data_IF_299141094177
#
_entry.id   IF_299141094177
#
_cell.length_a   1.000
_cell.length_b   1.000
_cell.length_c   1.000
_cell.angle_alpha   90.00
_cell.angle_beta   90.00
_cell.angle_gamma   90.00
#
_symmetry.space_group_name_H-M   'P 1'
#
loop_
_entity.id
_entity.type
_entity.pdbx_description
1 polymer ?
#
# COMPACT_ATOMS: atom_id res chain seq x y z
N UNK A 1 43.08 -56.28 72.70
CA UNK A 1 42.47 -54.40 72.68
C UNK A 1 42.07 -54.04 71.39
N UNK A 2 40.92 -53.65 71.39
CA UNK A 2 40.05 -53.17 69.62
C UNK A 2 40.19 -53.09 68.49
N UNK A 3 39.04 -53.63 67.82
CA UNK A 3 39.22 -53.74 66.40
C UNK A 3 39.00 -52.74 65.43
N UNK A 4 38.64 -52.79 64.26
CA UNK A 4 38.42 -52.95 62.67
C UNK A 4 37.85 -51.03 62.20
N UNK A 5 38.25 -51.13 61.18
CA UNK A 5 37.62 -50.03 60.63
C UNK A 5 36.08 -49.96 59.94
N UNK A 6 35.83 -48.90 59.44
CA UNK A 6 34.78 -49.05 58.25
C UNK A 6 33.97 -47.63 57.84
N UNK A 7 34.34 -46.75 57.19
CA UNK A 7 33.35 -46.37 55.47
C UNK A 7 31.98 -45.22 56.20
N UNK A 8 32.42 -44.04 55.02
CA UNK A 8 30.97 -43.77 54.81
C UNK A 8 30.74 -43.05 55.78
N UNK A 9 29.94 -41.56 55.64
CA UNK A 9 28.68 -41.14 55.03
C UNK A 9 28.87 -39.64 54.77
N UNK A 10 28.53 -39.27 53.57
CA UNK A 10 28.06 -38.19 52.92
C UNK A 10 26.97 -37.10 53.67
N UNK A 11 26.56 -36.08 53.59
CA UNK A 11 25.93 -35.08 53.95
C UNK A 11 26.25 -34.03 53.40
N UNK A 12 26.18 -33.64 52.00
CA UNK A 12 26.45 -32.28 51.31
C UNK A 12 25.53 -31.79 51.36
N UNK A 13 25.54 -30.45 51.92
CA UNK A 13 24.24 -29.44 51.99
C UNK A 13 24.24 -28.97 49.99
N UNK A 14 23.42 -29.38 49.71
CA UNK A 14 23.24 -29.22 48.73
C UNK A 14 21.95 -28.04 48.24
N UNK A 15 22.80 -26.69 48.07
CA UNK A 15 21.48 -26.12 47.60
C UNK A 15 20.58 -26.16 46.24
N UNK A 16 19.85 -26.43 46.50
CA UNK A 16 18.91 -26.91 45.28
C UNK A 16 18.20 -25.33 45.06
N UNK A 17 18.78 -24.51 44.30
CA UNK A 17 17.81 -23.71 43.62
C UNK A 17 17.58 -24.41 42.04
N UNK A 18 16.42 -24.27 42.46
CA UNK A 18 15.33 -25.14 41.33
C UNK A 18 15.67 -24.03 40.34
N UNK A 19 16.93 -23.75 39.47
CA UNK A 19 17.05 -23.37 38.23
C UNK A 19 15.74 -23.56 37.31
N UNK A 20 14.76 -22.89 37.40
CA UNK A 20 13.49 -23.42 36.27
C UNK A 20 14.29 -22.87 35.09
N UNK A 21 14.13 -23.82 33.97
CA UNK A 21 14.71 -23.69 32.50
C UNK A 21 13.56 -23.25 31.70
N UNK A 22 12.90 -22.17 32.41
CA UNK A 22 11.36 -21.41 31.45
C UNK A 22 11.80 -20.59 30.73
N UNK A 23 13.05 -19.54 29.88
CA UNK A 23 12.78 -19.10 28.64
C UNK A 23 12.77 -19.96 27.31
N UNK A 24 13.13 -20.94 27.61
CA UNK A 24 13.57 -21.59 26.03
C UNK A 24 12.05 -22.16 25.54
N UNK A 25 11.32 -22.92 26.48
CA UNK A 25 9.92 -23.80 25.93
C UNK A 25 8.96 -22.43 25.04
N UNK A 26 9.04 -21.32 26.04
CA UNK A 26 7.74 -19.52 25.72
C UNK A 26 8.71 -19.49 24.56
N UNK A 27 9.81 -19.13 24.06
CA UNK A 27 10.36 -18.65 23.30
C UNK A 27 10.08 -19.05 21.79
N UNK A 28 10.22 -20.53 21.92
CA UNK A 28 10.02 -21.56 20.66
C UNK A 28 8.31 -21.68 20.72
N UNK A 29 7.47 -22.00 21.28
CA UNK A 29 6.17 -21.48 20.98
C UNK A 29 5.62 -20.17 20.44
N UNK A 30 6.16 -18.95 20.73
CA UNK A 30 6.22 -17.97 19.98
C UNK A 30 6.75 -17.83 18.89
N UNK A 31 7.32 -18.08 18.02
CA UNK A 31 8.30 -18.33 17.26
C UNK A 31 6.87 -19.18 16.28
N UNK A 32 6.62 -20.10 16.88
CA UNK A 32 5.91 -21.27 16.25
C UNK A 32 4.55 -20.66 15.72
N UNK A 33 4.13 -19.95 16.81
CA UNK A 33 2.37 -18.77 16.78
C UNK A 33 2.61 -18.01 15.87
N UNK A 34 3.98 -17.00 16.15
CA UNK A 34 4.29 -16.06 14.54
C UNK A 34 4.20 -16.73 13.12
N UNK A 35 4.82 -17.56 12.97
CA UNK A 35 4.94 -18.38 11.76
C UNK A 35 3.61 -19.06 11.11
N UNK A 36 2.79 -19.41 12.30
CA UNK A 36 1.61 -19.61 11.68
C UNK A 36 0.34 -18.42 11.64
N UNK A 37 0.62 -17.69 12.18
CA UNK A 37 0.18 -16.44 11.84
C UNK A 37 0.25 -15.89 10.57
N UNK A 38 2.02 -15.75 10.25
CA UNK A 38 2.72 -15.51 8.82
C UNK A 38 1.73 -15.86 7.96
N UNK A 39 1.93 -17.30 8.01
CA UNK A 39 1.29 -18.17 7.04
C UNK A 39 -0.32 -17.84 6.56
N UNK A 40 -1.64 -17.68 7.83
CA UNK A 40 -2.40 -17.70 7.47
C UNK A 40 -2.38 -16.10 7.22
N UNK A 41 -2.22 -14.92 7.25
CA UNK A 41 -2.07 -13.80 6.53
C UNK A 41 -1.59 -13.73 4.92
N UNK A 42 -0.54 -14.81 4.57
CA UNK A 42 -0.35 -15.04 3.64
C UNK A 42 -1.33 -15.48 2.63
N UNK A 43 -2.14 -16.66 3.39
CA UNK A 43 -3.68 -17.73 2.84
C UNK A 43 -4.54 -16.46 2.37
N UNK A 44 -4.60 -15.46 3.44
CA UNK A 44 -5.77 -14.91 3.62
C UNK A 44 -5.82 -13.92 2.38
N UNK A 45 -4.55 -13.25 2.24
CA UNK A 45 -4.24 -12.52 1.01
C UNK A 45 -4.45 -13.16 -0.14
N UNK A 46 -3.92 -14.25 -0.37
CA UNK A 46 -4.35 -14.92 -1.39
C UNK A 46 -5.85 -15.26 -2.01
N UNK A 47 -6.47 -15.71 -1.06
CA UNK A 47 -7.72 -15.30 -1.05
C UNK A 47 -8.40 -14.34 -1.51
N UNK A 48 -8.19 -12.86 -0.76
CA UNK A 48 -8.44 -12.10 -1.26
C UNK A 48 -7.94 -11.73 -2.40
N UNK A 49 -6.58 -11.81 -3.32
CA UNK A 49 -6.35 -11.63 -4.59
C UNK A 49 -6.62 -11.91 -5.35
N UNK A 50 -7.77 -13.56 -5.88
CA UNK A 50 -8.37 -14.38 -6.41
C UNK A 50 -9.85 -14.12 -5.92
N UNK A 51 -10.25 -13.73 -4.96
CA UNK A 51 -11.11 -12.28 -5.10
C UNK A 51 -11.65 -11.34 -6.23
N UNK A 52 -10.77 -10.46 -5.73
CA UNK A 52 -9.90 -9.21 -6.44
C UNK A 52 -10.30 -9.16 -8.20
N UNK A 53 -9.76 -10.28 -8.73
CA UNK A 53 -9.53 -10.92 -9.70
C UNK A 53 -10.61 -11.38 -10.39
N UNK A 54 -11.07 -12.31 -9.44
CA UNK A 54 -12.74 -12.86 -10.23
C UNK A 54 -13.55 -11.22 -10.35
N UNK A 55 -13.30 -10.54 -9.34
CA UNK A 55 -14.54 -9.61 -9.66
C UNK A 55 -13.94 -8.16 -11.27
N UNK A 56 -12.52 -8.43 -11.12
CA UNK A 56 -12.04 -7.43 -12.52
C UNK A 56 -12.37 -8.52 -13.71
N UNK A 57 -12.52 -9.69 -13.86
CA UNK A 57 -12.77 -10.55 -15.02
C UNK A 57 -14.23 -10.05 -14.99
N UNK A 58 -14.97 -10.16 -13.88
CA UNK A 58 -16.89 -10.17 -14.06
C UNK A 58 -17.25 -8.55 -14.55
N UNK A 59 -16.14 -7.82 -14.04
CA UNK A 59 -16.33 -6.52 -14.74
C UNK A 59 -15.85 -6.13 -16.10
N UNK A 60 -15.27 -6.98 -17.02
CA UNK A 60 -15.20 -7.15 -18.29
C UNK A 60 -16.40 -7.70 -19.16
N UNK A 61 -17.39 -8.34 -18.21
CA UNK A 61 -18.48 -9.03 -18.88
C UNK A 61 -19.52 -8.56 -17.99
N UNK A 62 -20.49 -7.82 -17.96
CA UNK A 62 -20.54 -6.42 -19.68
C UNK A 62 -19.62 -5.38 -19.05
N UNK A 63 -19.12 -4.55 -20.18
CA UNK A 63 -17.45 -3.83 -19.55
C UNK A 63 -18.18 -2.86 -18.93
N UNK A 64 -17.62 -2.90 -17.46
CA UNK A 64 -17.60 -1.46 -16.67
C UNK A 64 -16.52 -0.87 -16.21
N UNK A 65 -16.27 0.19 -16.70
CA UNK A 65 -15.16 0.78 -16.44
C UNK A 65 -14.44 1.39 -14.88
N UNK A 66 -15.92 1.50 -14.51
CA UNK A 66 -15.52 1.80 -12.88
C UNK A 66 -15.41 1.11 -11.87
N UNK A 67 -16.30 -0.42 -12.17
CA UNK A 67 -16.03 -1.82 -11.68
C UNK A 67 -14.69 -2.08 -11.79
N UNK A 68 -13.95 -2.43 -13.46
CA UNK A 68 -13.10 -2.64 -13.48
C UNK A 68 -11.37 -1.68 -12.67
N UNK A 69 -11.89 -0.33 -12.74
CA UNK A 69 -10.91 0.75 -11.98
C UNK A 69 -11.54 -0.13 -10.47
N UNK A 70 -12.10 -0.03 -9.76
CA UNK A 70 -12.52 -0.48 -8.39
C UNK A 70 -11.62 -1.97 -8.46
N UNK A 71 -11.82 -3.01 -9.17
CA UNK A 71 -10.86 -4.38 -8.99
C UNK A 71 -10.00 -4.05 -9.43
N UNK A 72 -9.23 -3.55 -10.27
CA UNK A 72 -7.71 -3.42 -10.20
C UNK A 72 -7.06 -2.50 -9.22
N UNK A 73 -7.67 -1.98 -8.16
CA UNK A 73 -7.05 -1.19 -7.45
C UNK A 73 -7.04 -2.02 -6.33
N UNK A 74 -8.39 -3.60 -5.72
CA UNK A 74 -8.24 -4.11 -4.80
C UNK A 74 -7.17 -5.14 -4.96
N UNK A 75 -6.74 -5.42 -6.66
CA UNK A 75 -5.75 -6.53 -7.03
C UNK A 75 -4.10 -5.65 -6.73
N UNK A 76 -3.57 -4.85 -7.09
CA UNK A 76 -2.88 -3.61 -6.66
C UNK A 76 -2.99 -3.63 -5.17
N UNK A 77 -3.89 -3.61 -4.20
CA UNK A 77 -3.64 -3.45 -2.78
C UNK A 77 -3.15 -4.99 -2.34
N UNK A 78 -3.80 -6.14 -2.87
CA UNK A 78 -3.60 -7.32 -1.96
C UNK A 78 -2.57 -7.61 -2.83
N UNK A 79 -1.15 -7.37 -3.84
CA UNK A 79 -0.18 -7.77 -4.19
C UNK A 79 0.61 -6.86 -3.29
N UNK A 80 0.62 -5.14 -2.30
CA UNK A 80 0.91 -4.48 -2.08
C UNK A 80 1.55 -4.96 -0.47
N UNK A 81 0.18 -5.77 0.21
CA UNK A 81 -0.22 -6.51 0.78
C UNK A 81 1.17 -7.59 1.24
N UNK A 82 0.89 -8.40 0.03
CA UNK A 82 2.16 -9.51 0.04
C UNK A 82 3.52 -9.40 0.14
N UNK A 83 3.97 -7.98 -0.61
CA UNK A 83 4.96 -7.47 -0.45
C UNK A 83 5.96 -6.90 0.72
N UNK A 84 4.63 -6.61 1.44
CA UNK A 84 5.04 -5.73 2.87
C UNK A 84 5.30 -6.72 3.50
N UNK A 85 4.24 -8.04 3.78
CA UNK A 85 4.71 -9.54 4.15
C UNK A 85 6.17 -9.93 4.23
N UNK A 86 6.22 -9.77 2.65
CA UNK A 86 7.69 -10.50 2.49
C UNK A 86 8.95 -9.77 3.41
N UNK A 87 8.89 -7.94 3.16
CA UNK A 87 9.83 -7.21 3.66
C UNK A 87 9.59 -7.67 5.30
N UNK A 88 8.44 -7.54 5.86
CA UNK A 88 8.23 -7.74 7.32
C UNK A 88 8.99 -8.92 8.14
N UNK A 89 8.53 -9.75 7.14
CA UNK A 89 9.16 -11.03 7.61
C UNK A 89 11.15 -11.19 6.73
N UNK A 90 11.78 -10.90 6.16
CA UNK A 90 13.17 -10.62 6.25
C UNK A 90 13.76 -9.72 7.16
N UNK A 91 12.71 -8.51 7.52
CA UNK A 91 13.37 -7.77 8.38
C UNK A 91 13.68 -8.46 9.80
N UNK A 92 12.40 -9.17 10.35
CA UNK A 92 12.41 -10.29 11.24
C UNK A 92 13.33 -11.03 11.63
N UNK A 93 13.46 -11.42 10.02
CA UNK A 93 14.65 -12.85 10.17
C UNK A 93 16.50 -12.67 9.27
N UNK A 94 16.58 -11.78 10.15
CA UNK A 94 17.95 -11.55 9.65
C UNK A 94 18.95 -12.43 9.41
N UNK A 95 19.47 -13.12 8.60
CA UNK A 95 20.18 -14.41 8.67
C UNK A 95 22.17 -13.87 9.29
N UNK A 96 22.19 -14.75 10.00
CA UNK A 96 24.04 -14.54 10.28
C UNK A 96 24.96 -14.99 8.86
N UNK A 97 25.37 -14.25 9.31
CA UNK A 97 26.81 -14.02 7.60
C UNK A 97 27.26 -15.40 7.58
N UNK A 98 26.81 -16.58 6.88
CA UNK A 98 27.66 -17.45 6.45
C UNK A 98 28.14 -17.26 4.86
N UNK A 99 29.16 -17.62 5.00
CA UNK A 99 29.93 -17.62 3.22
C UNK A 99 29.71 -18.70 2.73
N UNK A 100 28.48 -18.06 1.21
CA UNK A 100 28.36 -18.88 0.35
C UNK A 100 26.62 -19.86 0.71
N UNK A 101 26.13 -19.50 -0.45
CA UNK A 101 25.81 -18.93 -1.62
C UNK A 101 24.78 -17.89 -1.40
N UNK A 102 25.61 -16.74 -0.95
CA UNK A 102 25.39 -15.09 -0.80
C UNK A 102 24.81 -14.55 -2.36
N UNK A 103 25.59 -15.18 -3.47
CA UNK A 103 25.23 -14.59 -4.71
C UNK A 103 24.14 -15.21 -5.25
N UNK A 104 23.55 -16.32 -5.35
CA UNK A 104 22.41 -17.07 -6.40
C UNK A 104 21.16 -16.38 -5.44
N UNK A 105 21.51 -15.53 -4.24
CA UNK A 105 19.99 -15.27 -3.42
C UNK A 105 20.21 -13.63 -4.07
N UNK A 106 21.33 -13.20 -3.98
CA UNK A 106 21.79 -11.48 -4.54
C UNK A 106 21.02 -11.54 -6.08
N UNK A 107 21.37 -12.61 -6.55
CA UNK A 107 21.13 -12.48 -8.15
C UNK A 107 19.30 -12.54 -7.92
N UNK A 108 18.83 -13.41 -7.20
CA UNK A 108 17.30 -13.47 -6.95
C UNK A 108 16.68 -12.06 -6.70
N UNK A 109 17.39 -11.16 -5.67
CA UNK A 109 16.69 -10.17 -5.60
C UNK A 109 16.84 -8.82 -6.13
N UNK A 110 18.07 -8.94 -7.18
CA UNK A 110 18.83 -7.86 -8.23
C UNK A 110 17.41 -8.22 -9.65
N UNK A 111 17.12 -9.78 -9.95
CA UNK A 111 15.62 -9.32 -10.81
C UNK A 111 14.59 -9.16 -10.22
N UNK A 112 14.16 -9.95 -8.52
CA UNK A 112 13.12 -8.88 -8.61
C UNK A 112 12.69 -7.41 -8.73
N UNK A 113 14.05 -6.78 -8.19
CA UNK A 113 14.25 -5.25 -8.22
C UNK A 113 13.82 -4.96 -9.72
N UNK A 114 14.57 -5.81 -10.86
CA UNK A 114 14.57 -5.58 -12.13
C UNK A 114 13.09 -5.55 -12.82
N UNK A 115 12.24 -6.61 -11.80
CA UNK A 115 10.54 -6.72 -12.28
C UNK A 115 10.36 -5.28 -12.12
N UNK A 116 10.36 -4.70 -10.60
CA UNK A 116 9.54 -4.08 -9.86
C UNK A 116 10.00 -2.99 -11.02
N UNK A 117 10.88 -2.38 -10.94
CA UNK A 117 11.82 -1.23 -11.99
C UNK A 117 10.75 -1.28 -13.49
N UNK A 118 10.60 -2.40 -13.82
CA UNK A 118 9.91 -2.29 -15.11
C UNK A 118 8.33 -2.26 -15.11
N UNK A 119 7.77 -2.66 -14.06
CA UNK A 119 6.01 -2.25 -13.02
C UNK A 119 6.65 -0.73 -13.24
N UNK A 120 7.49 -0.17 -12.75
CA UNK A 120 7.36 1.02 -12.41
C UNK A 120 7.16 2.03 -13.86
N UNK A 121 8.22 1.71 -14.83
CA UNK A 121 8.49 2.54 -16.19
C UNK A 121 7.42 2.30 -16.42
N UNK A 122 6.39 0.87 -16.39
CA UNK A 122 5.00 0.92 -17.31
C UNK A 122 3.65 2.01 -16.65
N UNK A 123 4.08 1.41 -15.37
CA UNK A 123 3.21 2.78 -14.59
C UNK A 123 3.15 4.44 -14.72
N UNK A 124 4.15 4.83 -14.92
CA UNK A 124 5.06 6.25 -15.19
C UNK A 124 4.15 6.33 -16.30
N UNK A 125 4.64 5.14 -17.63
CA UNK A 125 3.73 6.24 -18.77
C UNK A 125 2.43 6.04 -18.65
N UNK A 126 1.94 5.11 -18.00
CA UNK A 126 0.22 5.46 -17.71
C UNK A 126 -0.27 6.58 -17.36
N UNK A 127 0.90 7.02 -15.93
CA UNK A 127 0.20 8.37 -15.59
C UNK A 127 0.65 9.51 -16.54
N UNK A 128 1.52 9.44 -17.39
CA UNK A 128 1.79 10.41 -18.13
C UNK A 128 0.44 10.49 -19.04
N UNK A 129 0.28 9.51 -19.48
CA UNK A 129 -0.98 9.31 -20.56
C UNK A 129 -1.84 10.11 -19.31
N UNK A 130 -2.78 9.61 -18.61
CA UNK A 130 -3.64 10.01 -18.22
C UNK A 130 -3.47 11.74 -17.56
N UNK A 131 -2.64 12.04 -17.29
CA UNK A 131 -2.34 13.41 -17.50
C UNK A 131 -2.51 14.13 -18.70
N UNK A 132 -1.97 13.69 -19.51
CA UNK A 132 -2.15 14.56 -21.27
C UNK A 132 -3.67 14.57 -21.23
N UNK A 133 -4.37 13.62 -20.90
CA UNK A 133 -5.84 13.19 -21.24
C UNK A 133 -6.63 14.44 -20.44
N UNK A 134 -6.11 14.43 -19.24
CA UNK A 134 -6.93 15.13 -18.25
C UNK A 134 -6.44 17.09 -18.66
N UNK A 135 -5.20 17.18 -18.88
CA UNK A 135 -5.29 18.42 -19.30
C UNK A 135 -5.97 18.60 -20.61
N UNK A 136 -6.20 18.13 -21.21
CA UNK A 136 -6.98 18.17 -22.61
C UNK A 136 -8.26 18.47 -22.49
N UNK A 137 -8.97 17.41 -21.36
CA UNK A 137 -10.43 17.82 -20.72
C UNK A 137 -10.50 18.95 -20.20
N UNK A 138 -9.64 19.53 -19.33
CA UNK A 138 -9.55 21.14 -18.60
C UNK A 138 -9.60 21.98 -20.18
N UNK A 139 -8.46 21.85 -20.74
CA UNK A 139 -8.62 22.89 -21.79
C UNK A 139 -10.34 22.89 -22.59
N UNK A 140 -10.79 22.01 -23.38
CA UNK A 140 -11.99 21.46 -23.50
C UNK A 140 -13.04 22.34 -22.67
N UNK A 141 -12.93 22.20 -21.34
CA UNK A 141 -13.55 22.40 -20.29
C UNK A 141 -13.73 24.29 -20.45
N UNK A 142 -12.27 24.93 -20.41
CA UNK A 142 -12.54 25.96 -20.38
C UNK A 142 -12.84 26.91 -21.56
N UNK A 143 -12.60 26.15 -23.12
CA UNK A 143 -13.10 26.55 -24.07
C UNK A 143 -14.69 26.80 -24.36
N UNK A 144 -14.98 25.52 -23.86
CA UNK A 144 -16.91 25.38 -23.32
C UNK A 144 -17.46 27.03 -22.61
N UNK A 145 -16.71 27.37 -21.59
CA UNK A 145 -17.05 28.23 -20.80
C UNK A 145 -17.11 29.69 -21.32
N UNK A 146 -15.93 29.71 -22.13
CA UNK A 146 -15.25 30.93 -22.70
C UNK A 146 -16.25 31.07 -23.72
N UNK A 147 -16.46 30.35 -25.05
CA UNK A 147 -18.20 30.27 -25.56
C UNK A 147 -19.62 30.58 -24.77
N UNK A 148 -19.30 29.88 -23.99
CA UNK A 148 -20.98 30.31 -22.89
C UNK A 148 -21.00 31.75 -22.11
N UNK A 149 -19.77 31.93 -22.16
CA UNK A 149 -19.63 33.23 -21.36
C UNK A 149 -19.97 34.35 -22.44
N UNK A 150 -19.18 34.17 -24.04
CA UNK A 150 -19.26 34.82 -24.62
C UNK A 150 -20.93 35.01 -25.52
N UNK A 151 -21.86 34.08 -25.70
CA UNK A 151 -22.93 33.64 -25.43
C UNK A 151 -23.80 34.72 -24.78
N UNK A 152 -23.59 34.47 -23.54
CA UNK A 152 -24.30 35.34 -22.74
C UNK A 152 -24.23 36.40 -22.60
N UNK A 153 -22.85 37.26 -22.45
CA UNK A 153 -22.75 38.15 -22.83
C UNK A 153 -23.58 38.98 -23.97
N UNK A 154 -23.02 38.10 -25.32
CA UNK A 154 -24.74 38.75 -26.45
C UNK A 154 -26.07 38.44 -26.13
N UNK A 155 -26.74 37.58 -25.88
CA UNK A 155 -27.56 37.46 -24.99
C UNK A 155 -28.07 38.75 -23.92
N UNK A 156 -27.24 39.15 -23.36
CA UNK A 156 -27.57 40.44 -22.37
C UNK A 156 -27.48 41.87 -22.94
N UNK A 157 -26.73 41.74 -23.89
CA UNK A 157 -26.65 42.90 -24.69
C UNK A 157 -28.07 43.31 -26.11
N UNK A 158 -28.36 42.02 -26.67
CA UNK A 158 -29.76 42.26 -26.84
C UNK A 158 -31.05 42.59 -25.91
N UNK A 159 -30.82 41.80 -25.23
CA UNK A 159 -32.20 41.90 -23.56
C UNK A 159 -31.99 43.59 -23.38
N UNK A 160 -31.07 43.92 -22.79
CA UNK A 160 -30.61 45.76 -22.48
C UNK A 160 -31.45 46.65 -23.79
N UNK A 161 -31.06 45.88 -25.15
CA UNK A 161 -31.52 46.98 -26.61
C UNK A 161 -32.98 46.78 -26.59
N UNK A 162 -33.59 45.48 -25.58
CA UNK A 162 -35.19 45.25 -26.31
C UNK A 162 -35.76 46.07 -24.86
N UNK A 163 -35.03 46.34 -24.14
CA UNK A 163 -35.80 47.01 -22.81
C UNK A 163 -35.92 46.09 -21.96
N UNK A 164 -35.74 45.14 -22.01
CA UNK A 164 -36.24 43.65 -21.12
C UNK A 164 -35.30 43.05 -20.14
N UNK A 165 -34.38 43.87 -19.85
CA UNK A 165 -33.32 43.87 -18.83
C UNK A 165 -34.10 44.26 -17.22
N UNK A 166 -33.73 44.04 -16.37
CA UNK A 166 -33.83 44.52 -14.64
C UNK A 166 -32.85 45.35 -14.59
N UNK A 167 -33.41 46.41 -13.64
CA UNK A 167 -32.01 47.29 -13.67
C UNK A 167 -31.28 46.26 -12.18
N UNK A 168 -30.26 45.74 -11.83
CA UNK A 168 -29.87 45.73 -10.82
C UNK A 168 -28.98 46.95 -10.54
N UNK A 169 -28.69 46.99 -9.09
CA UNK A 169 -28.30 48.27 -8.65
C UNK A 169 -26.80 47.98 -8.97
N UNK A 170 -25.90 48.95 -9.84
CA UNK A 170 -24.21 49.21 -9.06
C UNK A 170 -23.93 49.57 -7.83
N UNK A 171 -22.97 48.52 -7.50
CA UNK A 171 -22.12 48.55 -7.02
C UNK A 171 -21.65 47.64 -6.00
N UNK A 172 -20.43 46.85 -6.36
CA UNK A 172 -19.62 46.46 -5.34
C UNK A 172 -18.04 45.68 -5.80
N UNK A 173 -17.41 46.81 -6.07
CA UNK A 173 -16.09 46.56 -5.52
C UNK A 173 -15.06 45.32 -6.04
N UNK A 174 -14.70 45.17 -6.97
CA UNK A 174 -13.34 44.70 -7.59
C UNK A 174 -12.42 44.73 -6.17
N UNK A 175 -12.26 43.59 -5.50
CA UNK A 175 -11.46 43.19 -5.08
C UNK A 175 -11.06 41.19 -4.96
N UNK A 176 -10.14 40.98 -5.80
CA UNK A 176 -10.04 39.17 -5.81
C UNK A 176 -8.67 39.57 -5.85
N UNK A 177 -7.73 39.87 -5.04
CA UNK A 177 -6.23 39.10 -4.40
C UNK A 177 -6.39 37.87 -4.51
N UNK A 178 -6.04 37.41 -5.35
CA UNK A 178 -5.66 35.43 -5.14
C UNK A 178 -4.26 35.69 -4.66
N UNK A 179 -4.07 35.36 -3.63
CA UNK A 179 -2.43 35.41 -3.17
C UNK A 179 -2.91 33.74 -3.17
N UNK A 180 -1.35 33.80 -3.52
CA UNK A 180 -0.66 32.00 -3.95
C UNK A 180 -0.17 31.53 -2.43
N UNK A 181 -0.72 30.80 -1.48
CA UNK A 181 -0.41 30.44 -0.61
C UNK A 181 1.37 29.34 -1.26
N UNK A 182 2.38 29.57 -0.28
CA UNK A 182 3.31 28.65 0.38
C UNK A 182 2.93 27.53 0.57
#
# INVERSE_FOLDING_TARGET
MLPSGTKETQIHENNNQKVHPQPVEEAMSQHQDNVEALITKIFTNISSLKSAYIQLQSAHTPYDPDKIEAADKCVISELKNLSELKHAYREKNPKPTSASPQDSRLVAEIQEQQSLLKTYEVMVKKFQTQLQTRDTQILQLQQQIQEANQKRVKLEKKLKLRGLSAKEPEDLEDKNEFSPWN
#
